data_IF_197859308823
#
_entry.id   IF_197859308823
#
_cell.length_a   1.000
_cell.length_b   1.000
_cell.length_c   1.000
_cell.angle_alpha   90.00
_cell.angle_beta   90.00
_cell.angle_gamma   90.00
#
_symmetry.space_group_name_H-M   'P 1'
#
loop_
_entity.id
_entity.type
_entity.pdbx_description
1 polymer ?
#
# COMPACT_ATOMS: atom_id res chain seq x y z
N UNK A 1 26.74 -31.48 -17.98
CA UNK A 1 27.74 -30.13 -17.99
C UNK A 1 27.51 -29.14 -16.20
N UNK A 2 28.49 -29.68 -15.60
CA UNK A 2 28.89 -28.77 -14.56
C UNK A 2 28.59 -27.50 -14.64
N UNK A 3 27.79 -26.70 -14.84
CA UNK A 3 27.31 -25.03 -14.38
C UNK A 3 26.81 -25.12 -12.90
N UNK A 4 28.26 -24.34 -12.71
CA UNK A 4 28.38 -23.94 -10.97
C UNK A 4 27.22 -22.43 -10.98
N UNK A 5 26.26 -22.55 -11.23
CA UNK A 5 24.79 -21.65 -11.01
C UNK A 5 25.01 -20.84 -9.72
N UNK A 6 25.37 -21.85 -7.99
CA UNK A 6 24.59 -21.44 -7.15
C UNK A 6 25.38 -20.55 -6.53
N UNK A 7 26.81 -19.85 -7.32
CA UNK A 7 27.17 -18.26 -6.67
C UNK A 7 26.61 -17.56 -7.32
N UNK A 8 26.16 -17.70 -8.62
CA UNK A 8 25.34 -16.26 -9.06
C UNK A 8 24.14 -16.48 -8.84
N UNK A 9 23.63 -17.39 -8.60
CA UNK A 9 21.88 -17.45 -7.39
C UNK A 9 21.99 -16.62 -6.31
N UNK A 10 23.27 -16.97 -5.76
CA UNK A 10 23.17 -16.28 -4.56
C UNK A 10 23.78 -14.49 -4.57
N UNK A 11 24.01 -14.31 -5.46
CA UNK A 11 24.60 -13.00 -6.04
C UNK A 11 23.34 -12.11 -6.48
N UNK A 12 22.45 -12.83 -6.97
CA UNK A 12 21.50 -12.48 -7.19
C UNK A 12 20.78 -12.33 -6.47
N UNK A 13 20.00 -13.50 -5.69
CA UNK A 13 19.47 -12.96 -4.13
C UNK A 13 19.76 -11.99 -3.21
N UNK A 14 21.30 -11.37 -3.01
CA UNK A 14 21.60 -10.44 -2.34
C UNK A 14 21.49 -9.00 -3.04
N UNK A 15 21.51 -9.23 -4.37
CA UNK A 15 21.70 -8.10 -4.77
C UNK A 15 19.71 -7.33 -4.89
N UNK A 16 18.85 -8.57 -5.27
CA UNK A 16 17.86 -8.48 -5.55
C UNK A 16 16.55 -8.48 -4.41
N UNK A 17 17.11 -9.16 -2.90
CA UNK A 17 16.85 -9.29 -1.71
C UNK A 17 15.59 -10.35 -2.13
N UNK A 18 15.94 -11.24 -2.88
CA UNK A 18 14.48 -12.11 -3.15
C UNK A 18 15.29 -13.64 -2.52
N UNK A 19 14.42 -14.64 -1.80
CA UNK A 19 14.94 -16.01 -1.33
C UNK A 19 15.57 -16.34 -2.46
N UNK A 20 16.47 -17.48 -2.28
CA UNK A 20 17.51 -18.13 -3.12
C UNK A 20 16.55 -19.56 -3.79
N UNK A 21 15.53 -19.93 -3.08
CA UNK A 21 14.32 -20.88 -3.56
C UNK A 21 13.47 -20.32 -4.87
N UNK A 22 13.19 -18.87 -4.73
CA UNK A 22 12.57 -18.25 -5.87
C UNK A 22 12.68 -18.90 -6.95
N UNK A 23 14.19 -18.34 -7.08
CA UNK A 23 15.36 -18.32 -8.33
C UNK A 23 15.69 -19.42 -8.71
N UNK A 24 15.51 -20.08 -7.72
CA UNK A 24 15.58 -22.03 -8.61
C UNK A 24 14.73 -22.87 -9.06
N UNK A 25 12.82 -22.52 -8.08
CA UNK A 25 12.34 -22.74 -9.31
C UNK A 25 11.92 -22.09 -10.05
N UNK A 26 12.38 -20.85 -10.54
CA UNK A 26 12.34 -20.37 -11.73
C UNK A 26 13.09 -20.35 -12.98
N UNK A 27 14.78 -20.70 -12.47
CA UNK A 27 15.01 -21.65 -13.46
C UNK A 27 14.52 -23.26 -13.68
N UNK A 28 14.25 -24.16 -12.66
CA UNK A 28 13.60 -25.61 -13.17
C UNK A 28 12.49 -25.14 -14.10
N UNK A 29 11.39 -23.94 -13.61
CA UNK A 29 10.54 -24.11 -14.58
C UNK A 29 10.53 -23.64 -15.96
N UNK A 30 11.72 -23.04 -16.19
CA UNK A 30 12.01 -22.18 -17.67
C UNK A 30 12.38 -23.44 -18.37
N UNK A 31 13.66 -24.20 -17.36
CA UNK A 31 13.96 -25.53 -18.36
C UNK A 31 13.20 -26.29 -18.59
N UNK A 32 11.91 -26.40 -17.98
CA UNK A 32 10.92 -27.35 -17.99
C UNK A 32 10.37 -27.14 -19.28
N UNK A 33 9.77 -25.59 -19.17
CA UNK A 33 9.09 -25.22 -20.24
C UNK A 33 9.91 -25.12 -21.62
N UNK A 34 10.49 -24.73 -21.99
CA UNK A 34 11.78 -24.61 -22.75
C UNK A 34 11.98 -26.34 -23.29
N UNK A 35 12.37 -27.41 -22.15
CA UNK A 35 12.67 -28.39 -22.65
C UNK A 35 11.40 -29.34 -23.26
N UNK A 36 9.97 -28.79 -22.81
CA UNK A 36 9.24 -28.99 -23.50
C UNK A 36 8.32 -28.82 -24.53
N UNK A 37 9.19 -27.89 -25.87
CA UNK A 37 8.69 -27.27 -26.74
C UNK A 37 10.19 -28.17 -27.51
N UNK A 38 10.97 -28.53 -27.17
CA UNK A 38 12.04 -29.15 -28.13
C UNK A 38 11.77 -30.83 -28.07
N UNK A 39 11.58 -31.28 -26.91
CA UNK A 39 10.74 -32.61 -27.05
C UNK A 39 9.70 -32.68 -27.15
N UNK A 40 9.11 -33.94 -27.66
CA UNK A 40 7.51 -33.85 -28.78
C UNK A 40 6.50 -33.93 -26.93
N UNK A 41 5.62 -33.10 -27.21
CA UNK A 41 4.85 -32.56 -25.74
C UNK A 41 4.73 -33.49 -25.12
N UNK A 42 4.01 -34.99 -25.63
CA UNK A 42 4.40 -36.18 -24.88
C UNK A 42 5.43 -36.77 -23.75
N UNK A 43 6.92 -35.78 -23.65
CA UNK A 43 7.65 -36.43 -22.84
C UNK A 43 7.37 -35.96 -21.51
N UNK A 44 6.99 -36.30 -20.42
CA UNK A 44 7.46 -36.02 -18.94
C UNK A 44 8.81 -35.45 -18.31
N UNK A 45 9.24 -34.06 -18.75
CA UNK A 45 10.25 -33.81 -18.77
C UNK A 45 10.44 -33.33 -17.20
N UNK A 46 11.33 -33.98 -16.35
CA UNK A 46 11.71 -33.24 -15.36
C UNK A 46 13.09 -32.29 -15.30
N UNK A 47 13.01 -31.32 -14.30
CA UNK A 47 14.22 -30.27 -14.04
C UNK A 47 14.51 -30.32 -13.04
N UNK A 48 15.56 -30.58 -12.15
CA UNK A 48 15.97 -30.74 -10.65
C UNK A 48 16.99 -29.78 -10.55
N UNK A 49 17.69 -28.96 -9.53
CA UNK A 49 18.52 -28.61 -9.48
C UNK A 49 19.22 -29.05 -7.56
N UNK A 50 20.31 -29.20 -7.79
CA UNK A 50 21.14 -30.07 -6.32
C UNK A 50 21.24 -28.36 -6.21
N UNK A 51 21.29 -27.99 -4.79
CA UNK A 51 22.41 -27.29 -4.14
C UNK A 51 23.47 -27.47 -3.75
N UNK A 52 22.84 -29.21 -2.96
CA UNK A 52 24.51 -29.16 -2.13
C UNK A 52 26.12 -29.09 -3.33
N UNK A 53 25.44 -29.36 -4.24
CA UNK A 53 26.29 -29.61 -6.00
C UNK A 53 26.32 -28.61 -7.27
N UNK A 54 25.70 -27.57 -6.91
CA UNK A 54 25.69 -26.72 -7.98
C UNK A 54 25.53 -26.89 -9.35
N UNK A 55 24.57 -28.20 -9.47
CA UNK A 55 24.29 -29.39 -10.30
C UNK A 55 22.77 -28.83 -10.86
N UNK A 56 22.72 -28.49 -11.95
CA UNK A 56 20.97 -28.71 -12.79
C UNK A 56 20.94 -30.56 -13.86
N UNK A 57 20.02 -30.54 -13.37
CA UNK A 57 19.76 -32.27 -14.00
C UNK A 57 18.67 -31.68 -14.47
N UNK A 58 18.37 -32.45 -15.76
CA UNK A 58 17.39 -32.18 -16.44
C UNK A 58 17.58 -33.95 -17.48
N UNK A 59 15.74 -34.73 -16.82
CA UNK A 59 15.37 -35.93 -17.31
C UNK A 59 14.12 -36.22 -17.81
N UNK A 60 14.41 -37.12 -18.77
CA UNK A 60 13.01 -37.87 -18.94
C UNK A 60 12.18 -38.80 -17.72
N UNK A 61 11.33 -38.96 -18.06
CA UNK A 61 10.69 -39.84 -17.03
C UNK A 61 9.79 -41.06 -18.00
N UNK A 62 10.96 -42.41 -18.23
CA UNK A 62 10.15 -43.20 -19.26
C UNK A 62 9.44 -44.29 -18.46
N UNK A 63 8.07 -45.10 -18.83
CA UNK A 63 7.95 -46.32 -18.08
C UNK A 63 8.58 -47.88 -18.92
N UNK A 64 9.03 -48.41 -18.25
CA UNK A 64 9.73 -49.55 -19.20
C UNK A 64 8.48 -50.64 -19.15
N UNK A 65 8.24 -50.98 -21.02
CA UNK A 65 6.92 -51.32 -21.36
C UNK A 65 8.10 -52.61 -22.59
N UNK A 66 7.74 -53.69 -22.55
CA UNK A 66 8.01 -54.98 -23.68
C UNK A 66 7.71 -54.21 -24.80
N UNK A 67 7.02 -53.46 -25.37
CA UNK A 67 6.71 -52.89 -26.86
C UNK A 67 6.39 -51.28 -26.59
N UNK A 68 6.64 -50.35 -26.62
CA UNK A 68 6.40 -49.09 -26.43
C UNK A 68 5.47 -48.70 -27.77
N UNK A 69 4.14 -47.97 -27.48
CA UNK A 69 3.11 -47.77 -27.94
C UNK A 69 3.15 -46.00 -28.07
N UNK A 70 3.91 -45.23 -27.01
CA UNK A 70 4.00 -43.72 -26.89
C UNK A 70 5.57 -43.93 -26.70
N UNK A 71 6.14 -43.62 -27.36
CA UNK A 71 8.04 -43.13 -27.49
C UNK A 71 8.05 -42.17 -26.72
N UNK A 72 7.19 -41.33 -26.48
CA UNK A 72 7.59 -40.06 -25.23
C UNK A 72 7.46 -40.29 -23.91
N UNK A 73 6.83 -41.12 -23.70
CA UNK A 73 6.16 -42.12 -22.48
C UNK A 73 6.94 -43.25 -21.88
N UNK A 74 7.27 -43.97 -22.60
CA UNK A 74 8.03 -45.65 -22.19
C UNK A 74 9.41 -45.95 -23.22
N UNK A 75 9.36 -46.70 -22.65
CA UNK A 75 10.66 -47.05 -23.29
C UNK A 75 10.86 -48.76 -23.10
N UNK A 76 11.29 -49.23 -24.38
CA UNK A 76 11.58 -50.84 -24.62
C UNK A 76 12.72 -51.00 -23.39
N UNK A 77 12.14 -52.35 -22.74
CA UNK A 77 12.64 -53.00 -22.02
C UNK A 77 14.46 -53.63 -22.47
N UNK A 78 14.91 -53.60 -23.58
CA UNK A 78 15.88 -54.07 -23.94
C UNK A 78 16.98 -52.44 -23.99
N UNK A 79 16.17 -51.34 -24.53
CA UNK A 79 16.74 -49.87 -24.11
C UNK A 79 16.90 -49.83 -22.41
N UNK A 80 15.97 -49.53 -21.74
CA UNK A 80 15.63 -49.49 -20.59
C UNK A 80 16.84 -50.66 -19.40
N UNK A 81 17.44 -52.18 -20.04
CA UNK A 81 18.61 -52.20 -19.32
C UNK A 81 20.13 -51.95 -19.74
N UNK A 82 19.81 -51.17 -21.66
CA UNK A 82 21.43 -50.84 -21.17
C UNK A 82 21.45 -49.37 -20.15
N UNK A 83 20.62 -48.51 -19.84
CA UNK A 83 20.75 -47.52 -18.88
C UNK A 83 20.61 -48.07 -17.63
N UNK A 84 20.34 -49.33 -17.22
CA UNK A 84 19.66 -49.39 -15.90
C UNK A 84 19.80 -51.21 -16.12
N UNK A 85 20.68 -52.35 -15.61
CA UNK A 85 20.72 -53.47 -16.28
C UNK A 85 19.60 -54.64 -14.88
N UNK A 86 19.27 -53.76 -13.83
CA UNK A 86 18.26 -54.36 -13.26
C UNK A 86 16.68 -54.08 -13.18
N UNK A 87 16.62 -53.18 -14.89
CA UNK A 87 15.20 -52.56 -14.84
C UNK A 87 14.12 -53.91 -15.72
N UNK A 88 13.10 -53.60 -14.90
CA UNK A 88 11.55 -54.52 -15.46
C UNK A 88 10.98 -53.71 -15.62
N UNK A 89 9.71 -54.66 -16.22
CA UNK A 89 8.35 -53.71 -17.03
C UNK A 89 7.47 -53.59 -16.15
N UNK A 90 7.18 -52.20 -15.98
CA UNK A 90 6.44 -51.65 -15.36
C UNK A 90 6.72 -50.57 -14.71
N UNK A 91 8.41 -50.97 -14.05
CA UNK A 91 9.00 -49.67 -13.85
C UNK A 91 9.24 -48.49 -14.45
N UNK A 92 9.56 -47.36 -13.60
CA UNK A 92 9.93 -45.94 -14.45
C UNK A 92 11.58 -45.84 -14.37
N UNK A 93 12.02 -45.03 -15.61
CA UNK A 93 13.62 -45.05 -15.59
C UNK A 93 13.36 -43.55 -15.89
N UNK A 94 15.03 -43.17 -15.24
CA UNK A 94 15.17 -41.51 -15.60
C UNK A 94 16.01 -41.41 -16.67
N UNK A 95 15.80 -40.97 -17.72
CA UNK A 95 16.51 -40.84 -18.90
C UNK A 95 17.35 -39.27 -18.97
N UNK A 96 18.93 -39.29 -19.04
CA UNK A 96 19.33 -37.67 -18.93
C UNK A 96 19.36 -37.12 -19.90
N UNK A 97 18.62 -36.01 -20.57
CA UNK A 97 18.96 -35.08 -21.73
C UNK A 97 20.56 -34.93 -22.31
N UNK A 98 20.58 -34.93 -23.35
CA UNK A 98 22.32 -34.56 -23.74
C UNK A 98 22.33 -32.99 -23.15
N UNK A 99 23.36 -32.45 -22.59
CA UNK A 99 23.87 -31.27 -22.32
C UNK A 99 23.87 -30.24 -23.58
N UNK A 100 24.28 -30.72 -24.67
CA UNK A 100 24.72 -29.76 -25.74
C UNK A 100 23.26 -29.23 -26.52
N UNK A 101 22.05 -30.04 -26.53
CA UNK A 101 21.18 -29.27 -26.88
C UNK A 101 20.09 -28.40 -26.34
N UNK A 102 20.72 -28.94 -24.42
CA UNK A 102 20.09 -27.93 -23.68
C UNK A 102 20.75 -26.48 -23.47
N UNK A 103 21.97 -26.35 -23.50
CA UNK A 103 22.51 -25.13 -23.39
C UNK A 103 22.42 -24.14 -24.12
N UNK A 104 21.74 -24.11 -25.75
CA UNK A 104 21.45 -22.89 -26.43
C UNK A 104 19.89 -22.35 -26.34
N UNK A 105 18.88 -23.05 -25.97
CA UNK A 105 17.44 -22.79 -26.32
C UNK A 105 17.71 -22.53 -24.63
N UNK A 106 18.16 -22.76 -23.43
CA UNK A 106 17.96 -23.16 -21.77
C UNK A 106 18.27 -21.44 -21.67
N UNK A 107 19.47 -21.57 -22.22
CA UNK A 107 19.99 -19.59 -21.85
C UNK A 107 19.32 -18.71 -21.80
N UNK A 108 18.46 -18.68 -23.55
CA UNK A 108 17.20 -17.74 -23.69
C UNK A 108 16.25 -17.52 -22.39
N UNK A 109 15.68 -18.76 -22.70
CA UNK A 109 14.33 -18.74 -22.06
C UNK A 109 14.73 -19.02 -20.53
N UNK A 110 15.46 -19.37 -19.69
CA UNK A 110 15.65 -19.38 -18.64
C UNK A 110 16.34 -17.57 -18.39
N UNK A 111 17.14 -17.17 -18.84
CA UNK A 111 17.12 -15.38 -18.55
C UNK A 111 16.08 -14.73 -18.46
N UNK A 112 14.74 -15.06 -19.47
CA UNK A 112 13.96 -13.83 -19.50
C UNK A 112 12.80 -14.87 -18.29
N UNK A 113 12.36 -16.08 -18.01
CA UNK A 113 12.02 -16.32 -16.73
C UNK A 113 12.55 -16.18 -15.60
N UNK A 114 13.38 -15.98 -15.19
CA UNK A 114 14.49 -15.87 -14.14
C UNK A 114 13.83 -14.23 -13.69
N UNK A 115 13.92 -13.53 -14.72
CA UNK A 115 14.17 -12.08 -14.81
C UNK A 115 12.67 -11.58 -14.54
N UNK A 116 11.62 -12.52 -14.96
CA UNK A 116 10.48 -12.37 -14.92
C UNK A 116 10.19 -12.72 -13.26
N UNK A 117 10.83 -13.92 -13.07
CA UNK A 117 10.12 -14.19 -11.54
C UNK A 117 10.44 -13.29 -10.28
N UNK A 118 12.09 -13.18 -10.47
CA UNK A 118 12.50 -11.85 -9.86
C UNK A 118 11.71 -10.63 -9.65
N UNK A 119 11.91 -9.94 -10.92
CA UNK A 119 10.69 -9.08 -10.97
C UNK A 119 9.35 -9.65 -10.07
N UNK A 120 8.31 -10.41 -10.11
CA UNK A 120 7.13 -11.03 -9.23
C UNK A 120 7.33 -10.84 -7.70
N UNK A 121 8.67 -11.44 -7.56
CA UNK A 121 9.20 -11.66 -6.22
C UNK A 121 9.59 -10.03 -5.55
N UNK A 122 9.81 -9.14 -6.03
CA UNK A 122 10.40 -8.00 -6.08
C UNK A 122 9.25 -7.13 -5.45
N UNK A 123 7.89 -7.09 -6.70
CA UNK A 123 6.76 -6.97 -6.92
C UNK A 123 6.02 -7.03 -5.15
N UNK A 124 6.15 -8.47 -5.01
CA UNK A 124 4.93 -9.01 -4.00
C UNK A 124 5.94 -7.91 -2.74
N UNK A 125 7.59 -8.27 -2.10
CA UNK A 125 7.64 -7.72 -1.38
C UNK A 125 7.55 -6.22 -1.44
N UNK A 126 7.42 -5.34 -2.26
CA UNK A 126 6.81 -3.88 -2.23
C UNK A 126 5.83 -4.14 -1.74
N UNK A 127 4.40 -4.79 -2.26
CA UNK A 127 3.23 -4.90 -1.79
C UNK A 127 3.20 -5.37 -0.18
N UNK A 128 3.78 -6.31 0.50
CA UNK A 128 3.43 -6.69 1.61
C UNK A 128 4.57 -5.62 2.84
N UNK A 129 5.59 -4.87 2.13
CA UNK A 129 5.93 -4.14 3.02
C UNK A 129 5.15 -2.89 3.30
N UNK A 130 4.52 -2.14 1.85
CA UNK A 130 3.32 -1.01 2.15
C UNK A 130 1.67 -1.97 2.27
N UNK A 131 1.09 -2.28 2.21
CA UNK A 131 -0.16 -2.92 2.43
C UNK A 131 -0.16 -2.73 3.71
N UNK A 132 0.24 -3.16 4.68
CA UNK A 132 0.04 -3.17 5.98
C UNK A 132 0.09 -1.41 6.40
N UNK A 133 0.75 -0.75 5.81
CA UNK A 133 1.22 0.85 6.18
C UNK A 133 0.24 1.60 5.42
N UNK A 134 -1.15 1.22 5.09
CA UNK A 134 -2.55 1.61 4.51
C UNK A 134 -2.75 2.85 5.94
N UNK A 135 -3.21 4.14 5.63
CA UNK A 135 -3.14 5.19 6.87
C UNK A 135 -2.30 5.49 8.03
N UNK A 136 -0.91 4.98 7.03
CA UNK A 136 0.22 5.89 7.72
C UNK A 136 0.53 7.20 6.69
N UNK A 137 1.53 8.24 7.64
CA UNK A 137 2.14 8.99 7.04
C UNK A 137 3.60 8.56 6.46
N UNK A 138 4.38 9.17 5.08
CA UNK A 138 5.20 8.38 4.66
C UNK A 138 5.78 9.72 4.05
N UNK A 139 6.98 9.99 4.46
CA UNK A 139 8.19 11.00 3.50
C UNK A 139 8.68 10.15 2.04
N UNK A 140 8.11 11.52 1.38
CA UNK A 140 8.70 11.40 -0.27
C UNK A 140 9.59 12.16 -0.71
N UNK A 141 10.62 11.46 -1.63
CA UNK A 141 11.09 13.11 -2.58
C UNK A 141 10.48 13.26 -3.70
N UNK A 142 9.95 14.06 -4.15
CA UNK A 142 9.97 14.25 -5.94
C UNK A 142 10.53 13.86 -6.39
N UNK A 143 10.25 13.27 -7.50
CA UNK A 143 11.26 12.60 -8.33
C UNK A 143 10.95 13.62 -9.61
N UNK A 144 9.34 13.02 -10.09
CA UNK A 144 9.49 13.36 -11.77
C UNK A 144 7.63 14.19 -11.95
N UNK A 145 6.49 14.77 -12.35
CA UNK A 145 5.76 14.89 -12.55
C UNK A 145 5.26 14.05 -13.99
N UNK A 146 3.98 13.55 -13.77
CA UNK A 146 3.22 13.03 -15.21
C UNK A 146 1.79 13.72 -15.06
N UNK A 147 1.31 14.47 -16.11
CA UNK A 147 0.10 14.51 -16.14
C UNK A 147 -0.42 15.52 -15.31
N UNK A 148 0.30 16.41 -14.47
CA UNK A 148 -0.17 17.36 -13.83
C UNK A 148 0.03 16.30 -11.88
N UNK A 149 0.05 15.00 -12.14
CA UNK A 149 0.60 14.47 -10.63
C UNK A 149 1.68 13.83 -10.76
N UNK A 150 1.98 14.00 -9.28
CA UNK A 150 3.55 14.04 -8.78
C UNK A 150 3.68 12.38 -8.34
N UNK A 151 5.25 11.92 -9.02
CA UNK A 151 5.88 10.93 -8.44
C UNK A 151 6.70 10.90 -7.70
N UNK A 152 6.63 10.09 -6.35
CA UNK A 152 7.52 10.50 -5.16
C UNK A 152 8.03 9.18 -4.79
N UNK A 153 8.97 9.21 -4.66
CA UNK A 153 9.92 8.35 -4.21
C UNK A 153 10.15 8.06 -2.44
N UNK A 154 9.67 6.80 -2.12
CA UNK A 154 9.36 6.16 -0.72
C UNK A 154 9.96 5.39 -0.58
N UNK A 155 11.20 5.04 0.20
CA UNK A 155 12.07 3.92 0.33
C UNK A 155 12.43 2.97 -1.01
N UNK A 156 12.75 4.11 -1.94
CA UNK A 156 13.39 3.44 -3.19
C UNK A 156 12.26 2.91 -3.88
N UNK A 157 10.68 3.00 -3.60
CA UNK A 157 9.59 2.72 -4.19
C UNK A 157 8.93 3.59 -4.85
N UNK A 158 8.25 3.90 -6.34
CA UNK A 158 7.34 5.05 -6.31
C UNK A 158 6.17 5.01 -6.20
N UNK A 159 5.79 6.07 -5.19
CA UNK A 159 4.15 6.31 -4.67
C UNK A 159 3.48 7.41 -5.98
N UNK A 160 2.40 6.95 -6.21
CA UNK A 160 1.56 7.91 -6.93
C UNK A 160 0.56 9.12 -6.35
N UNK A 161 1.30 10.06 -6.07
CA UNK A 161 0.11 11.55 -5.65
C UNK A 161 -0.88 12.04 -6.72
N UNK A 162 -1.92 11.86 -6.36
CA UNK A 162 -2.76 12.53 -7.99
C UNK A 162 -2.95 13.97 -7.88
N UNK A 163 -3.01 14.95 -8.54
CA UNK A 163 -3.53 15.97 -8.70
C UNK A 163 -4.49 16.41 -7.73
N UNK A 164 -5.33 15.95 -7.38
CA UNK A 164 -6.39 16.35 -6.86
C UNK A 164 -6.30 15.90 -5.23
N UNK A 165 -5.06 15.26 -4.70
CA UNK A 165 -5.26 14.60 -3.26
C UNK A 165 -3.56 15.88 -2.54
N UNK A 166 -3.21 16.77 -3.94
CA UNK A 166 -2.54 18.11 -3.07
C UNK A 166 -3.83 19.36 -2.76
N UNK A 167 -3.20 19.86 -1.29
CA UNK A 167 -3.70 21.20 -1.02
C UNK A 167 -3.64 22.20 -2.65
N UNK A 168 -4.51 22.98 -1.96
CA UNK A 168 -4.73 23.99 -3.15
C UNK A 168 -3.50 24.87 -2.68
N UNK A 169 -3.18 25.02 -3.88
CA UNK A 169 -2.11 26.41 -3.78
C UNK A 169 -0.70 25.36 -3.86
N UNK A 170 -0.44 24.37 -3.73
CA UNK A 170 0.67 23.67 -3.09
C UNK A 170 1.28 23.18 -4.29
N UNK A 171 2.96 24.19 -4.16
CA UNK A 171 3.22 23.87 -5.35
C UNK A 171 4.85 22.78 -5.31
N UNK A 172 5.07 21.80 -5.69
CA UNK A 172 6.19 20.88 -5.78
C UNK A 172 7.34 21.16 -6.38
N UNK A 173 8.74 21.25 -6.24
CA UNK A 173 9.99 20.96 -7.27
C UNK A 173 10.52 19.62 -7.50
N UNK A 174 10.88 19.30 -7.88
CA UNK A 174 11.53 17.92 -7.86
C UNK A 174 12.96 17.95 -6.86
N UNK A 175 13.03 17.10 -6.11
CA UNK A 175 13.98 17.31 -5.05
C UNK A 175 13.32 17.29 -3.70
N UNK A 176 12.18 18.17 -3.62
CA UNK A 176 11.21 18.31 -2.51
C UNK A 176 10.94 17.67 -1.39
N UNK A 177 10.96 17.31 -0.45
CA UNK A 177 10.57 16.29 0.71
C UNK A 177 9.51 16.27 0.97
N UNK A 178 8.01 15.50 0.52
CA UNK A 178 6.55 15.62 0.56
C UNK A 178 6.51 14.81 1.92
N UNK A 179 5.51 14.73 2.83
CA UNK A 179 4.91 14.13 3.99
C UNK A 179 3.47 13.89 3.02
N UNK A 180 3.10 12.90 3.10
CA UNK A 180 1.50 12.03 2.58
C UNK A 180 0.83 10.76 3.15
N UNK A 181 -0.11 11.07 3.38
CA UNK A 181 -0.68 9.41 3.80
C UNK A 181 -0.85 8.76 2.89
N UNK A 182 -0.36 7.33 2.98
CA UNK A 182 -0.45 6.05 2.32
C UNK A 182 -2.17 5.94 2.38
N UNK A 183 -3.26 6.11 1.03
CA UNK A 183 -4.43 5.74 0.90
C UNK A 183 -4.74 4.48 1.18
N UNK A 184 -4.14 4.09 -0.55
CA UNK A 184 -4.19 2.90 -0.61
C UNK A 184 -3.04 2.28 -1.82
N UNK A 185 -2.81 0.97 -1.72
CA UNK A 185 -1.47 0.00 -2.33
C UNK A 185 -2.63 -1.15 -3.55
N UNK A 186 -2.14 -0.63 -4.41
CA UNK A 186 -3.05 -1.83 -5.12
C UNK A 186 -1.58 -2.87 -6.33
N UNK A 187 -2.45 -3.85 -6.77
CA UNK A 187 -1.61 -4.70 -7.39
C UNK A 187 -2.26 -4.56 -9.31
N UNK A 188 -1.39 -3.72 -9.60
CA UNK A 188 -1.50 -3.58 -10.95
C UNK A 188 -0.62 -4.65 -11.70
N UNK A 189 -0.99 -4.98 -13.18
CA UNK A 189 0.13 -6.01 -13.98
C UNK A 189 1.36 -5.00 -14.25
N UNK A 190 1.58 -4.36 -13.82
CA UNK A 190 2.92 -3.26 -13.88
C UNK A 190 3.91 -3.36 -12.44
N UNK A 191 2.68 -4.26 -11.68
CA UNK A 191 3.58 -4.24 -9.69
C UNK A 191 2.33 -3.16 -9.37
N UNK A 192 2.75 -3.51 -8.00
CA UNK A 192 1.97 -2.84 -6.61
C UNK A 192 2.23 -0.61 -6.98
N UNK A 193 1.20 -0.40 -6.98
CA UNK A 193 0.78 1.05 -7.35
C UNK A 193 0.49 1.40 -5.83
N UNK A 194 1.24 2.31 -5.22
CA UNK A 194 1.04 2.91 -4.00
C UNK A 194 0.86 4.19 -4.31
N UNK A 195 -0.61 4.46 -3.50
CA UNK A 195 -1.37 5.76 -3.49
C UNK A 195 -1.28 6.51 -2.18
N UNK A 196 -1.43 7.84 -2.75
CA UNK A 196 -1.05 8.80 -1.29
C UNK A 196 -1.80 9.86 -1.62
N UNK A 197 -1.93 10.50 -0.28
CA UNK A 197 -3.05 11.66 -0.40
C UNK A 197 -2.52 13.09 0.54
N UNK A 198 -2.96 14.12 0.35
CA UNK A 198 -2.65 15.49 1.52
C UNK A 198 -4.05 16.28 2.15
N UNK A 199 -5.24 15.50 1.45
CA UNK A 199 -6.45 15.66 0.94
C UNK A 199 -7.19 15.14 2.38
N UNK A 200 -7.38 13.67 2.56
CA UNK A 200 -7.68 12.84 3.44
C UNK A 200 -7.79 13.18 4.79
N UNK A 201 -8.86 13.24 5.08
CA UNK A 201 -9.13 13.73 6.48
C UNK A 201 -8.32 13.09 7.64
N UNK A 202 -7.98 11.27 7.38
CA UNK A 202 -7.03 10.86 8.13
C UNK A 202 -5.34 11.76 8.19
N UNK A 203 -5.01 12.23 7.14
CA UNK A 203 -3.90 12.72 7.07
C UNK A 203 -3.69 13.70 8.26
N UNK A 204 -4.70 14.49 8.38
CA UNK A 204 -4.74 15.68 9.59
C UNK A 204 -4.72 14.93 11.07
N UNK A 205 -5.63 13.54 11.31
CA UNK A 205 -5.43 13.28 12.34
C UNK A 205 -4.46 11.92 12.70
N UNK A 206 -3.90 12.05 11.52
CA UNK A 206 -1.96 10.95 12.29
C UNK A 206 -0.95 12.60 12.40
N UNK A 207 -1.33 13.78 11.70
CA UNK A 207 -0.53 14.69 12.34
C UNK A 207 -0.63 15.01 13.45
N UNK A 208 -2.00 15.14 13.52
CA UNK A 208 -2.25 15.28 15.01
C UNK A 208 -1.85 14.26 16.50
N UNK A 209 -1.93 13.38 15.98
CA UNK A 209 -1.15 12.02 16.70
C UNK A 209 0.11 12.36 16.47
N UNK A 210 0.92 12.69 15.68
CA UNK A 210 2.48 12.81 15.36
C UNK A 210 3.25 13.74 16.16
N UNK A 211 1.71 14.78 16.49
CA UNK A 211 2.21 16.40 16.89
C UNK A 211 2.09 16.51 18.51
N UNK A 212 0.75 15.30 19.23
CA UNK A 212 0.29 15.70 20.31
C UNK A 212 0.77 14.33 21.06
N UNK A 213 1.73 13.79 22.16
CA UNK A 213 1.94 12.98 23.05
C UNK A 213 -0.14 12.59 23.42
N UNK A 214 -0.33 13.44 24.21
CA UNK A 214 -2.01 12.90 24.74
C UNK A 214 -2.61 11.96 23.42
N UNK A 215 -3.06 12.32 22.76
CA UNK A 215 -3.44 11.55 21.19
C UNK A 215 -2.62 10.51 21.15
N UNK A 216 -1.15 10.65 20.72
CA UNK A 216 -0.70 9.17 20.48
C UNK A 216 -0.30 7.89 22.13
N UNK A 217 -0.77 8.70 23.04
CA UNK A 217 -0.93 7.65 24.39
C UNK A 217 -1.99 7.05 24.18
N UNK A 218 -3.10 8.08 23.68
CA UNK A 218 -4.68 7.65 23.82
C UNK A 218 -5.13 8.28 24.68
N UNK A 219 -4.91 9.10 25.61
CA UNK A 219 -5.38 9.50 26.68
C UNK A 219 -6.68 10.70 25.90
N UNK A 220 -6.29 11.49 25.26
CA UNK A 220 -7.18 12.22 24.30
C UNK A 220 -7.09 11.47 23.01
N UNK A 221 -8.99 11.46 22.48
CA UNK A 221 -9.46 10.49 21.19
C UNK A 221 -10.00 11.31 20.09
N UNK A 222 -9.33 11.27 19.35
CA UNK A 222 -10.11 11.68 18.27
C UNK A 222 -11.66 11.33 17.56
N UNK A 223 -12.63 12.00 18.07
CA UNK A 223 -14.09 11.50 17.90
C UNK A 223 -14.61 11.66 16.61
N UNK A 224 -14.47 12.97 16.13
CA UNK A 224 -14.80 12.94 14.79
C UNK A 224 -13.95 14.27 13.79
N UNK A 225 -14.11 14.35 12.89
CA UNK A 225 -12.60 14.91 11.95
C UNK A 225 -13.46 15.29 10.65
N UNK A 226 -13.65 16.82 10.43
CA UNK A 226 -14.20 16.94 9.31
C UNK A 226 -13.47 18.59 8.54
N UNK A 227 -12.92 17.81 7.36
CA UNK A 227 -12.07 19.14 6.56
C UNK A 227 -12.84 19.86 5.35
N UNK A 228 -12.63 20.86 4.68
CA UNK A 228 -11.91 21.55 3.70
C UNK A 228 -10.82 21.29 3.54
N UNK A 229 -9.92 20.57 2.65
CA UNK A 229 -8.11 20.51 2.76
C UNK A 229 -8.31 22.23 2.02
N UNK A 230 -6.85 22.54 2.89
CA UNK A 230 -5.98 23.96 2.67
C UNK A 230 -6.73 25.23 3.10
N UNK A 231 -8.57 25.34 3.31
CA UNK A 231 -8.75 26.20 3.97
C UNK A 231 -9.32 26.04 5.40
N UNK A 232 -9.90 25.28 5.81
CA UNK A 232 -10.40 24.42 7.51
C UNK A 232 -10.69 23.31 7.74
N UNK A 233 -10.39 23.11 8.86
CA UNK A 233 -10.74 21.71 9.62
C UNK A 233 -11.45 21.83 11.12
N UNK A 234 -11.96 21.21 11.17
CA UNK A 234 -12.73 20.79 13.08
C UNK A 234 -12.53 19.28 13.11
N UNK A 235 -11.93 19.33 14.17
CA UNK A 235 -11.62 18.26 15.05
C UNK A 235 -12.31 18.15 16.31
N UNK A 236 -13.03 17.25 16.98
CA UNK A 236 -13.85 17.01 18.20
C UNK A 236 -12.94 15.91 19.01
N UNK A 237 -12.70 16.38 20.00
CA UNK A 237 -11.62 15.58 20.61
C UNK A 237 -12.15 15.27 22.28
N UNK A 238 -12.06 14.10 22.52
CA UNK A 238 -12.16 13.96 24.13
C UNK A 238 -11.35 13.55 25.08
N UNK A 239 -11.36 13.97 25.93
CA UNK A 239 -10.28 13.25 27.26
C UNK A 239 -11.22 11.42 27.88
N UNK A 240 -10.16 10.91 27.83
CA UNK A 240 -10.41 9.50 29.19
C UNK A 240 -9.95 9.83 30.16
N UNK A 241 -9.60 11.21 30.75
CA UNK A 241 -9.33 11.19 31.99
C UNK A 241 -9.59 12.96 32.31
N UNK A 242 -10.00 12.57 33.61
CA UNK A 242 -10.81 14.28 33.83
C UNK A 242 -9.68 15.28 34.24
N UNK A 243 -8.61 15.17 34.20
CA UNK A 243 -7.65 15.86 35.26
C UNK A 243 -6.75 16.75 33.50
N UNK A 244 -7.33 15.82 32.53
CA UNK A 244 -6.45 16.50 31.12
C UNK A 244 -7.81 17.39 30.22
N UNK A 245 -7.87 18.41 30.39
CA UNK A 245 -8.06 19.86 29.10
C UNK A 245 -8.05 18.93 27.79
N UNK A 246 -8.94 18.44 27.50
CA UNK A 246 -8.50 17.73 25.80
C UNK A 246 -8.25 18.93 24.37
N UNK A 247 -8.85 20.09 24.82
CA UNK A 247 -8.48 21.05 24.15
C UNK A 247 -7.65 21.74 23.86
N UNK A 248 -7.16 22.11 24.91
CA UNK A 248 -6.04 22.87 25.69
C UNK A 248 -4.70 22.02 25.42
N UNK A 249 -4.74 20.52 26.05
CA UNK A 249 -3.44 19.84 25.47
C UNK A 249 -3.08 19.63 23.93
N UNK A 250 -4.32 19.40 22.94
CA UNK A 250 -4.26 19.38 21.83
C UNK A 250 -3.89 20.80 21.03
N UNK A 251 -4.05 22.24 21.39
CA UNK A 251 -3.89 23.76 21.05
C UNK A 251 -2.23 23.72 21.61
N UNK A 252 -1.78 23.18 22.76
CA UNK A 252 -0.34 23.45 23.39
C UNK A 252 -0.25 24.91 23.55
N UNK A 253 0.76 25.58 24.48
CA UNK A 253 1.39 26.25 24.62
C UNK A 253 1.16 27.64 23.49
N UNK A 254 0.52 28.56 24.13
CA UNK A 254 0.44 29.58 22.56
C UNK A 254 0.00 29.14 21.46
N UNK A 255 -0.52 27.97 21.12
CA UNK A 255 -1.42 27.65 19.81
C UNK A 255 -0.22 26.48 19.18
N UNK A 256 1.34 26.65 19.39
CA UNK A 256 2.24 26.66 19.02
C UNK A 256 1.94 24.77 18.42
N UNK A 257 1.55 23.76 18.58
CA UNK A 257 1.01 22.30 18.29
C UNK A 257 0.07 22.62 17.28
N UNK A 258 -0.89 23.07 17.29
CA UNK A 258 -1.94 23.69 15.56
C UNK A 258 -1.12 24.32 15.06
N UNK A 259 -0.29 25.33 15.32
CA UNK A 259 0.30 26.32 14.24
C UNK A 259 1.11 25.45 13.49
N UNK A 260 1.94 24.28 14.15
CA UNK A 260 2.78 23.21 13.66
C UNK A 260 2.38 22.91 12.31
N UNK A 261 0.93 22.07 12.51
CA UNK A 261 0.33 21.32 11.87
C UNK A 261 -0.55 22.08 10.81
N UNK A 262 -0.90 23.34 11.04
CA UNK A 262 -1.13 24.41 9.72
C UNK A 262 -0.50 24.33 9.30
N UNK A 263 0.86 24.77 9.26
CA UNK A 263 1.87 25.08 8.86
C UNK A 263 1.82 24.49 7.42
N UNK A 264 2.32 22.81 7.93
CA UNK A 264 2.26 21.39 7.63
C UNK A 264 1.33 21.75 6.08
N UNK A 265 0.20 22.17 6.92
CA UNK A 265 -1.24 21.86 5.99
C UNK A 265 -1.65 23.57 5.00
N UNK A 266 0.13 24.28 4.79
CA UNK A 266 -0.35 25.72 4.26
C UNK A 266 -1.63 26.48 4.73
N UNK A 267 -1.65 26.53 5.53
CA UNK A 267 -1.67 27.77 6.40
C UNK A 267 -3.42 27.09 7.21
N UNK A 268 -4.07 25.75 6.50
CA UNK A 268 -5.23 25.44 6.90
C UNK A 268 -5.56 25.77 8.12
N UNK A 269 -6.80 25.90 8.79
CA UNK A 269 -7.55 26.74 10.11
C UNK A 269 -7.86 25.06 10.72
N UNK A 270 -7.23 25.05 11.97
CA UNK A 270 -7.39 24.07 12.52
C UNK A 270 -8.11 24.36 13.65
N UNK A 271 -10.29 24.19 14.23
CA UNK A 271 -10.77 23.92 14.78
C UNK A 271 -10.51 23.42 15.80
N UNK A 272 -9.91 23.46 17.34
CA UNK A 272 -10.02 21.93 18.05
C UNK A 272 -11.42 22.03 18.51
N UNK A 273 -12.16 21.10 19.10
CA UNK A 273 -13.94 20.92 19.82
C UNK A 273 -13.43 19.90 21.24
N UNK A 274 -14.33 20.22 22.15
CA UNK A 274 -14.63 19.00 23.05
C UNK A 274 -15.54 18.53 22.12
N UNK A 275 -15.34 17.17 22.74
CA UNK A 275 -16.71 15.87 21.61
C UNK A 275 -17.56 15.86 23.14
N UNK A 276 -19.21 16.26 22.33
CA UNK A 276 -20.46 15.91 23.44
C UNK A 276 -21.42 14.73 22.72
N UNK A 277 -22.01 14.21 23.74
CA UNK A 277 -22.93 13.64 23.29
C UNK A 277 -24.61 13.96 22.97
N UNK A 278 -24.47 15.17 23.48
CA UNK A 278 -25.41 16.13 23.48
C UNK A 278 -25.45 16.85 22.41
N UNK A 279 -26.44 17.15 21.12
CA UNK A 279 -26.69 17.41 20.11
C UNK A 279 -26.51 19.34 19.95
N UNK A 280 -27.11 19.21 20.92
CA UNK A 280 -27.30 21.15 21.29
C UNK A 280 -25.59 21.76 21.83
N UNK A 281 -25.42 20.95 22.72
CA UNK A 281 -23.72 21.25 23.21
C UNK A 281 -22.57 21.52 22.05
N UNK A 282 -22.84 20.01 21.15
CA UNK A 282 -21.80 19.72 20.84
C UNK A 282 -21.71 20.51 19.43
N UNK A 283 -23.01 20.82 18.99
CA UNK A 283 -23.54 21.93 17.30
C UNK A 283 -22.76 23.76 18.19
N UNK A 284 -23.05 23.36 19.23
CA UNK A 284 -22.60 24.71 19.97
C UNK A 284 -20.64 24.77 20.25
N UNK A 285 -20.50 23.89 20.27
CA UNK A 285 -18.66 24.05 20.00
C UNK A 285 -18.29 23.79 18.67
N UNK A 286 -19.47 23.28 18.29
CA UNK A 286 -18.95 23.08 16.51
C UNK A 286 -18.62 24.54 15.29
N UNK A 287 -19.48 24.88 16.11
CA UNK A 287 -19.88 26.46 15.37
C UNK A 287 -18.83 27.45 15.69
N UNK A 288 -18.05 26.73 16.88
CA UNK A 288 -16.72 28.11 17.07
C UNK A 288 -15.89 28.60 15.98
N UNK A 289 -15.13 29.96 16.45
CA UNK A 289 -15.17 30.80 17.13
C UNK A 289 -16.20 31.44 17.47
N UNK A 290 -17.48 31.05 16.48
CA UNK A 290 -18.24 32.25 17.14
C UNK A 290 -19.36 32.11 18.09
N UNK A 291 -19.87 32.74 18.56
CA UNK A 291 -20.67 32.96 20.21
C UNK A 291 -21.97 32.58 19.66
N UNK A 292 -22.31 31.56 20.59
CA UNK A 292 -23.51 31.21 20.19
C UNK A 292 -24.79 31.15 21.30
N UNK A 293 -25.79 32.22 20.98
CA UNK A 293 -26.56 32.42 22.09
C UNK A 293 -27.63 31.78 22.38
N UNK A 294 -28.18 30.92 21.96
CA UNK A 294 -28.86 29.51 22.05
C UNK A 294 -28.64 28.20 20.79
N UNK A 295 -29.15 27.47 20.98
CA UNK A 295 -29.33 26.40 20.34
C UNK A 295 -30.82 25.92 20.25
N UNK A 296 -31.63 25.18 19.15
CA UNK A 296 -33.24 24.96 19.66
C UNK A 296 -33.09 23.96 17.97
N UNK A 297 -33.55 22.59 18.88
CA UNK A 297 -33.95 21.47 18.10
C UNK A 297 -35.05 21.90 17.15
N UNK A 298 -35.23 21.90 15.80
CA UNK A 298 -36.71 22.00 14.87
C UNK A 298 -37.44 20.55 15.05
N UNK A 299 -36.52 19.87 14.24
CA UNK A 299 -37.03 18.44 13.97
C UNK A 299 -35.93 17.81 14.29
N UNK A 300 -36.23 16.34 14.94
CA UNK A 300 -35.16 15.27 15.45
C UNK A 300 -35.15 14.44 14.55
N UNK A 301 -36.57 14.07 13.59
CA UNK A 301 -36.39 13.08 12.61
C UNK A 301 -35.66 13.52 11.60
N UNK A 302 -35.70 14.87 11.09
CA UNK A 302 -35.10 15.16 9.84
C UNK A 302 -33.63 15.81 10.50
N UNK A 303 -33.09 15.77 11.82
CA UNK A 303 -32.44 16.01 12.31
C UNK A 303 -31.27 17.86 12.22
N UNK A 304 -32.36 18.49 12.18
CA UNK A 304 -32.41 20.03 11.58
C UNK A 304 -32.87 20.94 13.53
N UNK A 305 -31.42 21.74 12.96
CA UNK A 305 -31.45 23.08 14.37
C UNK A 305 -31.48 23.80 13.96
N UNK A 306 -31.65 25.16 15.05
CA UNK A 306 -31.33 26.35 14.57
C UNK A 306 -30.27 26.90 15.53
N UNK A 307 -29.36 27.65 14.87
CA UNK A 307 -28.36 28.71 15.92
C UNK A 307 -28.66 29.94 15.78
N UNK A 308 -29.35 30.47 17.17
CA UNK A 308 -29.35 31.88 17.55
C UNK A 308 -28.16 32.31 17.20
N UNK A 309 -27.84 33.52 16.71
CA UNK A 309 -26.56 34.11 17.02
C UNK A 309 -26.79 35.32 17.10
N UNK A 310 -26.22 36.61 17.93
CA UNK A 310 -25.91 38.16 18.05
C UNK A 310 -25.19 38.51 16.74
N UNK A 311 -26.00 39.70 16.15
CA UNK A 311 -25.89 40.32 15.07
C UNK A 311 -24.22 40.04 14.37
N UNK A 312 -23.37 40.50 15.74
CA UNK A 312 -21.63 40.70 15.36
C UNK A 312 -21.50 39.20 15.09
N UNK A 313 -21.82 38.39 15.40
CA UNK A 313 -21.50 37.18 15.21
C UNK A 313 -21.92 36.20 14.23
N UNK A 314 -22.85 36.95 12.96
CA UNK A 314 -23.65 36.31 12.16
C UNK A 314 -22.43 35.68 10.92
N UNK A 315 -22.14 36.79 10.72
CA UNK A 315 -20.71 36.42 10.05
C UNK A 315 -19.59 35.28 10.44
N UNK A 316 -19.32 35.33 11.18
CA UNK A 316 -18.17 34.26 11.71
C UNK A 316 -18.97 32.94 12.22
N UNK A 317 -20.04 32.85 12.54
CA UNK A 317 -20.98 31.49 12.37
C UNK A 317 -21.26 31.19 11.07
N UNK A 318 -20.99 31.57 9.91
CA UNK A 318 -21.52 31.63 8.70
C UNK A 318 -20.15 31.07 8.22
N UNK A 319 -18.93 31.67 8.73
CA UNK A 319 -17.98 31.58 7.80
C UNK A 319 -17.69 31.95 6.21
N UNK A 320 -16.82 32.40 5.72
CA UNK A 320 -16.01 32.59 4.22
C UNK A 320 -16.82 31.35 3.90
N UNK A 321 -17.79 32.03 2.58
CA UNK A 321 -18.77 30.81 2.06
C UNK A 321 -19.50 29.62 2.43
N UNK A 322 -19.75 29.81 3.43
CA UNK A 322 -20.36 28.90 4.29
C UNK A 322 -19.94 28.15 5.14
N UNK A 323 -18.23 28.14 4.88
CA UNK A 323 -17.52 26.87 5.26
C UNK A 323 -18.04 26.59 6.73
N UNK A 324 -17.75 27.82 7.83
CA UNK A 324 -17.85 26.97 9.21
C UNK A 324 -19.24 26.44 9.50
N UNK A 325 -20.37 26.84 8.97
CA UNK A 325 -21.94 25.92 9.77
C UNK A 325 -21.67 24.86 8.49
N UNK A 326 -21.37 24.72 7.59
CA UNK A 326 -21.11 23.57 6.60
C UNK A 326 -20.16 22.26 7.60
N UNK A 327 -19.21 22.65 7.88
CA UNK A 327 -18.36 22.07 8.57
C UNK A 327 -18.66 22.11 10.10
N UNK A 328 -19.78 22.30 10.24
CA UNK A 328 -19.96 21.87 11.73
C UNK A 328 -21.48 21.15 11.60
N UNK A 329 -22.22 21.50 10.77
CA UNK A 329 -23.25 20.58 10.23
C UNK A 329 -22.84 19.53 10.09
N UNK A 330 -21.65 19.04 9.40
CA UNK A 330 -21.08 17.68 8.80
C UNK A 330 -20.59 16.85 10.31
N UNK A 331 -19.75 18.09 11.25
CA UNK A 331 -19.12 17.21 12.16
C UNK A 331 -20.13 16.48 13.38
N UNK A 332 -21.48 17.39 13.07
CA UNK A 332 -22.35 16.98 14.04
C UNK A 332 -23.46 16.63 13.52
N UNK A 333 -23.91 15.95 12.67
CA UNK A 333 -24.69 14.90 11.60
C UNK A 333 -25.83 15.93 11.96
N UNK A 334 -26.61 17.01 12.05
CA UNK A 334 -27.39 17.43 12.02
C UNK A 334 -27.05 18.99 10.91
N UNK A 335 -27.99 18.96 10.35
CA UNK A 335 -28.48 20.32 9.83
C UNK A 335 -28.80 21.73 10.42
N UNK A 336 -27.51 22.40 10.23
CA UNK A 336 -27.91 23.44 11.20
C UNK A 336 -27.76 24.76 10.41
N UNK A 337 -28.67 25.80 11.06
CA UNK A 337 -29.60 27.21 10.41
C UNK A 337 -29.27 27.76 11.24
N UNK A 338 -28.82 29.04 10.54
CA UNK A 338 -28.15 30.25 11.61
C UNK A 338 -29.41 31.11 11.38
N UNK A 339 -29.35 31.75 12.93
CA UNK A 339 -30.59 33.22 12.54
C UNK A 339 -30.00 33.83 13.61
N UNK A 340 -30.20 34.78 12.75
CA UNK A 340 -29.86 35.99 13.77
C UNK A 340 -30.99 36.63 14.86
N UNK A 341 -30.43 36.94 16.32
CA UNK A 341 -31.18 37.35 16.94
C UNK A 341 -32.32 38.72 16.96
#
# INVERSE_FOLDING_TARGET
>A
MKINVWNTILQLSKERGVQPSVIISAIEESLRVASAKYFSHKEKITVFFRPEKGELRVYAVKQVVETPQDPGAEIALEEARKIRPSASPGETIEIDLPADTLGRISAQAAKHVIFQKVRDAELEKIYTEFAPRIGEIVTGTVRRFENNNVILEVNKTEAFFPAREKLPNEEFSRGDTVRALITQVQKTAQGPQIYVSRTHPRFLAKLLELEIPEIANGNIEIKDLVRQPGERAKVAVMSKERDIDPVGACIGVKGNRILTISKELQGEKIDVIEWSPQPYAYARAALSPARIERIVIIDKQENTMEAIVPRDQLSLAIGKKGINVKLASRLVGWKIEIKQL
#
